data_IF_264511128323
#
_entry.id   IF_264511128323
#
_cell.length_a   1.000
_cell.length_b   1.000
_cell.length_c   1.000
_cell.angle_alpha   90.00
_cell.angle_beta   90.00
_cell.angle_gamma   90.00
#
_symmetry.space_group_name_H-M   'P 1'
#
loop_
_entity.id
_entity.type
_entity.pdbx_description
1 polymer ?
#
# COMPACT_ATOMS: atom_id res chain seq x y z
N UNK A 1 24.97 22.49 -1.28
CA UNK A 1 24.46 23.08 -1.30
C UNK A 1 24.16 21.89 -1.38
N UNK A 2 23.92 21.78 -1.06
CA UNK A 2 23.38 21.61 -1.34
C UNK A 2 22.72 21.42 -0.76
N UNK A 3 23.14 21.20 -1.03
CA UNK A 3 22.48 19.90 -0.93
C UNK A 3 21.91 20.01 -1.08
N UNK A 4 22.31 20.05 -1.29
CA UNK A 4 21.51 19.43 -1.41
C UNK A 4 21.41 18.76 -1.46
N UNK A 5 20.95 18.81 -0.94
CA UNK A 5 20.79 18.35 -1.11
C UNK A 5 20.01 17.55 -0.90
N UNK A 6 20.23 17.56 -0.44
CA UNK A 6 19.90 17.51 -0.07
C UNK A 6 18.55 16.76 -0.22
N UNK A 7 19.18 16.29 -0.30
CA UNK A 7 18.43 15.85 -0.66
C UNK A 7 17.72 14.91 -0.26
N UNK A 8 18.63 14.72 -0.58
CA UNK A 8 18.16 13.84 -0.52
C UNK A 8 17.31 13.00 0.31
N UNK A 9 17.04 13.21 1.97
CA UNK A 9 16.84 12.75 2.40
C UNK A 9 14.86 12.34 1.94
N UNK A 10 14.60 13.04 1.17
CA UNK A 10 13.71 13.04 0.03
C UNK A 10 13.45 11.76 -0.64
N UNK A 11 14.62 11.12 -0.39
CA UNK A 11 14.57 10.04 -1.13
C UNK A 11 13.82 8.63 -0.33
N UNK A 12 13.53 8.89 0.85
CA UNK A 12 12.80 8.05 1.33
C UNK A 12 11.42 8.42 1.64
N UNK A 13 10.40 7.35 1.24
CA UNK A 13 8.92 7.21 0.82
C UNK A 13 8.38 6.38 2.09
N UNK A 14 8.30 7.28 3.41
CA UNK A 14 7.66 6.40 4.66
C UNK A 14 6.72 5.90 4.26
N UNK A 15 6.28 5.01 5.59
CA UNK A 15 5.06 4.68 5.40
C UNK A 15 4.18 5.67 6.15
N UNK A 16 4.63 6.41 7.46
CA UNK A 16 3.76 8.52 7.01
C UNK A 16 3.57 9.05 6.24
N UNK A 17 4.03 8.99 5.42
CA UNK A 17 4.01 9.54 3.67
C UNK A 17 3.27 9.23 3.03
N UNK A 18 3.12 7.35 3.40
CA UNK A 18 2.10 7.02 2.34
C UNK A 18 0.75 6.93 2.66
N UNK A 19 0.79 6.60 3.98
CA UNK A 19 -0.76 7.28 4.95
C UNK A 19 -1.30 7.93 4.66
N UNK A 20 -0.21 9.51 4.90
CA UNK A 20 -0.64 10.80 4.52
C UNK A 20 -1.47 11.39 3.21
N UNK A 21 -0.56 10.45 1.78
CA UNK A 21 -0.66 11.05 0.80
C UNK A 21 -2.07 9.91 0.39
N UNK A 22 -2.60 8.66 0.44
CA UNK A 22 -3.74 8.55 0.96
C UNK A 22 -4.88 9.09 1.78
N UNK A 23 -4.52 9.77 3.15
CA UNK A 23 -5.79 9.93 3.42
C UNK A 23 -6.19 11.62 2.87
N UNK A 24 -5.34 12.08 2.66
CA UNK A 24 -5.52 13.69 1.48
C UNK A 24 -6.28 12.89 0.24
N UNK A 25 -5.60 12.09 0.01
CA UNK A 25 -6.32 11.50 -1.71
C UNK A 25 -7.88 10.97 -1.78
N UNK A 26 -7.89 9.99 -0.71
CA UNK A 26 -9.15 9.68 -0.31
C UNK A 26 -10.10 10.80 0.61
N UNK A 27 -9.77 11.41 0.68
CA UNK A 27 -10.63 12.58 1.06
C UNK A 27 -11.38 13.42 0.17
N UNK A 28 -10.17 13.44 -0.54
CA UNK A 28 -10.71 15.00 -2.07
C UNK A 28 -11.75 13.36 -2.81
N UNK A 29 -11.64 12.42 -2.89
CA UNK A 29 -12.21 11.32 -4.06
C UNK A 29 -14.06 11.22 -3.14
N UNK A 30 -14.04 11.75 -2.18
CA UNK A 30 -15.14 11.58 -1.62
C UNK A 30 -15.21 10.52 -0.57
N UNK A 31 -14.44 9.75 0.15
CA UNK A 31 -14.06 8.72 0.79
C UNK A 31 -14.19 9.48 2.24
N UNK A 32 -14.81 8.77 3.12
CA UNK A 32 -14.79 9.40 4.50
C UNK A 32 -13.80 7.97 5.07
N UNK A 33 -12.86 8.58 5.57
CA UNK A 33 -11.38 7.95 5.86
C UNK A 33 -11.05 8.35 7.68
N UNK A 34 -10.69 7.28 8.35
CA UNK A 34 -9.89 6.93 9.79
C UNK A 34 -9.17 6.56 9.49
N UNK A 35 -8.04 6.45 10.75
CA UNK A 35 -6.25 5.78 11.00
C UNK A 35 -6.70 5.10 11.87
N UNK A 36 -5.90 4.13 12.16
CA UNK A 36 -6.04 3.20 13.99
C UNK A 36 -6.93 2.54 14.46
N UNK A 37 -7.53 2.05 12.90
CA UNK A 37 -9.03 1.36 13.58
C UNK A 37 -8.63 0.54 13.75
N UNK A 38 -9.59 -0.02 14.88
CA UNK A 38 -9.65 -1.18 15.96
C UNK A 38 -10.29 -2.19 14.98
N UNK A 39 -9.84 -3.56 15.05
CA UNK A 39 -10.74 -4.48 14.73
C UNK A 39 -10.37 -5.53 15.64
N UNK A 40 -11.11 -6.73 15.32
CA UNK A 40 -11.07 -8.08 15.85
C UNK A 40 -9.58 -8.42 16.25
N UNK A 41 -8.37 -7.96 15.76
CA UNK A 41 -6.94 -9.09 16.10
C UNK A 41 -5.78 -7.59 15.80
N UNK A 42 -6.95 -6.81 16.42
CA UNK A 42 -5.40 -5.03 16.26
C UNK A 42 -5.91 -4.23 15.65
N UNK A 43 -5.12 -3.46 15.11
CA UNK A 43 -5.42 -2.10 14.18
C UNK A 43 -4.78 -2.08 12.95
N UNK A 44 -6.05 -1.42 12.14
CA UNK A 44 -5.71 -1.25 10.68
C UNK A 44 -5.07 0.11 10.95
N UNK A 45 -4.12 0.54 9.98
CA UNK A 45 -3.68 2.11 9.36
C UNK A 45 -4.58 2.37 8.96
N UNK A 46 -5.78 2.22 8.18
CA UNK A 46 -6.77 2.73 7.37
C UNK A 46 -7.36 2.28 7.38
N UNK A 47 -9.11 3.19 7.51
CA UNK A 47 -10.43 2.43 6.90
C UNK A 47 -10.75 3.24 6.01
N UNK A 48 -11.33 3.29 5.15
CA UNK A 48 -12.06 4.20 3.91
C UNK A 48 -13.22 3.66 3.36
N UNK A 49 -14.26 4.53 3.61
CA UNK A 49 -15.65 3.96 3.66
C UNK A 49 -16.50 4.61 1.92
N UNK A 50 -17.28 4.84 1.58
CA UNK A 50 -17.99 5.08 0.53
C UNK A 50 -18.98 4.90 -0.44
N UNK A 51 -20.25 5.20 -0.25
CA UNK A 51 -21.15 4.71 -0.99
C UNK A 51 -21.45 2.93 -0.70
N UNK A 52 -21.56 2.31 0.35
CA UNK A 52 -21.22 1.19 1.13
C UNK A 52 -20.48 -0.12 0.77
N UNK A 53 -19.15 0.64 0.03
CA UNK A 53 -17.54 -0.25 0.07
C UNK A 53 -16.86 0.29 1.30
N UNK A 54 -16.42 -0.43 1.73
CA UNK A 54 -15.58 -0.77 3.39
C UNK A 54 -14.44 -1.22 2.60
N UNK A 55 -13.31 -0.63 2.48
CA UNK A 55 -11.51 -0.60 2.31
C UNK A 55 -11.12 -0.91 3.99
N UNK A 56 -10.45 -2.10 4.13
CA UNK A 56 -9.29 -1.90 5.20
C UNK A 56 -7.51 -1.75 4.60
N UNK A 57 -7.19 -1.16 5.28
CA UNK A 57 -6.08 -1.03 4.58
C UNK A 57 -4.74 -0.76 5.33
N UNK A 58 -3.57 -1.72 5.13
CA UNK A 58 -2.72 -1.68 5.86
C UNK A 58 -1.20 -0.99 5.11
N UNK A 59 -0.49 -0.02 5.27
CA UNK A 59 0.23 0.95 4.46
C UNK A 59 1.76 0.42 5.09
N UNK A 60 2.69 0.19 3.80
CA UNK A 60 4.44 0.59 4.38
C UNK A 60 5.20 1.01 3.39
N UNK A 61 6.42 1.82 3.68
CA UNK A 61 7.04 2.78 3.28
C UNK A 61 8.41 2.27 3.09
N UNK A 62 9.00 2.64 2.71
CA UNK A 62 10.54 2.80 2.39
C UNK A 62 11.11 2.93 3.45
N UNK A 63 12.32 1.90 3.45
CA UNK A 63 13.49 2.23 4.70
C UNK A 63 14.56 1.97 4.46
N UNK A 64 15.84 2.42 5.16
CA UNK A 64 17.35 2.76 4.20
C UNK A 64 17.95 1.41 3.77
N UNK A 65 17.39 0.17 4.38
CA UNK A 65 17.91 -0.92 3.76
C UNK A 65 17.38 -1.10 2.35
N UNK A 66 16.65 -0.23 1.51
CA UNK A 66 16.73 -0.82 0.19
C UNK A 66 15.40 -2.03 -0.31
N UNK A 67 16.24 -2.63 -1.19
CA UNK A 67 15.52 -3.71 -1.64
C UNK A 67 15.10 -5.12 -0.51
N UNK A 68 15.66 -5.22 0.14
CA UNK A 68 15.82 -6.26 1.27
C UNK A 68 14.56 -5.85 2.47
N UNK A 69 14.99 -4.49 2.59
CA UNK A 69 13.85 -3.46 3.83
C UNK A 69 12.45 -3.41 2.93
N UNK A 70 12.33 -3.47 1.51
CA UNK A 70 11.06 -3.08 1.14
C UNK A 70 10.43 -4.50 1.01
N UNK A 71 11.20 -5.34 0.58
CA UNK A 71 10.46 -7.08 0.76
C UNK A 71 10.22 -7.08 2.20
N UNK A 72 10.74 -7.21 3.19
CA UNK A 72 10.28 -7.46 4.59
C UNK A 72 9.16 -6.50 5.07
N UNK A 73 9.27 -5.33 4.79
CA UNK A 73 8.12 -4.67 4.75
C UNK A 73 6.71 -5.08 4.35
N UNK A 74 6.58 -5.16 2.73
CA UNK A 74 5.69 -5.91 2.28
C UNK A 74 5.40 -7.31 2.72
N UNK A 75 6.38 -8.14 3.00
CA UNK A 75 5.56 -9.54 3.88
C UNK A 75 4.83 -9.61 5.34
N UNK A 76 5.54 -8.27 5.95
CA UNK A 76 5.02 -8.05 6.97
C UNK A 76 3.43 -7.42 6.74
N UNK A 77 2.89 -6.66 5.92
CA UNK A 77 2.16 -5.66 5.59
C UNK A 77 0.99 -6.79 5.05
N UNK A 78 1.31 -7.78 4.35
CA UNK A 78 0.70 -9.49 4.03
C UNK A 78 0.14 -10.10 4.97
N UNK A 79 1.14 -10.33 5.98
CA UNK A 79 0.61 -10.68 7.09
C UNK A 79 -0.43 -10.24 7.79
N UNK A 80 0.28 -8.73 8.49
CA UNK A 80 -0.84 -8.10 9.11
C UNK A 80 -2.43 -7.71 8.44
N UNK A 81 -2.26 -7.83 6.98
CA UNK A 81 -3.10 -7.69 6.24
C UNK A 81 -4.15 -8.88 6.32
N UNK A 82 -3.58 -10.11 6.35
CA UNK A 82 -4.35 -11.45 6.50
C UNK A 82 -5.17 -11.57 7.87
N UNK A 83 -4.37 -11.18 8.71
CA UNK A 83 -4.87 -11.28 10.39
C UNK A 83 -5.98 -10.14 10.51
N UNK A 84 -5.99 -9.39 9.49
CA UNK A 84 -7.11 -8.40 9.73
C UNK A 84 -8.71 -8.54 9.10
N UNK A 85 -8.64 -9.61 8.16
CA UNK A 85 -9.79 -10.35 6.81
C UNK A 85 -10.36 -10.92 7.56
N UNK A 86 -11.08 -10.47 8.42
CA UNK A 86 -11.93 -10.85 9.38
C UNK A 86 -13.53 -10.74 9.16
N UNK A 87 -13.53 -9.80 7.94
CA UNK A 87 -15.67 -9.89 7.86
C UNK A 87 -15.39 -9.56 6.28
N UNK A 88 -16.11 -11.07 5.72
CA UNK A 88 -15.88 -10.89 4.06
C UNK A 88 -16.70 -9.63 3.40
N UNK A 89 -17.25 -8.86 3.94
CA UNK A 89 -18.32 -7.63 3.43
C UNK A 89 -17.71 -6.70 3.32
N UNK A 90 -16.21 -6.54 3.76
CA UNK A 90 -15.20 -5.25 3.43
C UNK A 90 -14.05 -6.04 2.16
N UNK A 91 -13.27 -5.02 1.60
CA UNK A 91 -12.36 -5.02 0.54
C UNK A 91 -10.84 -4.35 1.46
N UNK A 92 -9.95 -5.59 1.15
CA UNK A 92 -8.87 -5.24 1.79
C UNK A 92 -7.79 -4.80 0.81
N UNK A 93 -6.73 -4.18 1.08
CA UNK A 93 -6.13 -3.40 0.47
C UNK A 93 -4.51 -3.32 1.32
N UNK A 94 -3.20 -3.39 0.37
CA UNK A 94 -2.35 -2.84 1.22
C UNK A 94 -1.42 -1.96 -0.23
N UNK A 95 -0.83 -0.94 0.99
CA UNK A 95 -0.79 0.42 0.39
C UNK A 95 0.66 0.60 0.59
N UNK A 96 1.49 0.97 -0.81
CA UNK A 96 3.29 1.26 -0.61
C UNK A 96 3.11 2.37 -1.63
N UNK A 97 4.57 2.74 -1.87
CA UNK A 97 5.23 3.71 -2.49
C UNK A 97 5.25 3.54 -4.04
N UNK A 98 5.18 4.47 -4.91
CA UNK A 98 5.47 3.09 -6.28
C UNK A 98 6.91 3.35 -6.68
N UNK A 99 7.52 2.70 -5.77
CA UNK A 99 9.40 3.21 -5.87
C UNK A 99 9.50 1.70 -6.40
N UNK A 100 10.93 1.53 -7.14
CA UNK A 100 11.37 0.80 -8.01
C UNK A 100 11.61 -0.52 -7.17
N UNK A 101 12.13 -0.42 -5.59
CA UNK A 101 12.06 -1.34 -4.98
C UNK A 101 10.82 -2.02 -4.68
N UNK A 102 10.10 -1.76 -4.70
CA UNK A 102 8.78 -1.94 -4.12
C UNK A 102 7.83 -3.16 -5.31
N UNK A 103 8.30 -1.92 -6.62
CA UNK A 103 7.74 -3.04 -7.96
C UNK A 103 8.77 -4.16 -8.24
N UNK A 104 9.33 -4.64 -7.59
CA UNK A 104 10.93 -5.71 -7.73
C UNK A 104 10.08 -6.57 -6.99
N UNK A 105 9.58 -6.18 -5.20
CA UNK A 105 8.81 -7.18 -4.67
C UNK A 105 8.00 -7.70 -4.71
N UNK A 106 6.87 -6.93 -5.99
CA UNK A 106 5.55 -7.26 -6.53
C UNK A 106 5.96 -8.65 -7.37
N UNK A 107 6.89 -7.88 -8.17
CA UNK A 107 6.87 -8.93 -9.32
C UNK A 107 8.01 -10.34 -8.56
N UNK A 108 7.57 -10.70 -7.58
CA UNK A 108 7.73 -12.20 -7.16
C UNK A 108 7.06 -12.83 -6.95
N UNK A 109 5.84 -12.11 -7.09
CA UNK A 109 4.09 -12.86 -6.39
C UNK A 109 3.87 -12.90 -7.39
N UNK A 110 4.13 -12.65 -8.89
CA UNK A 110 2.74 -12.75 -9.77
C UNK A 110 2.80 -14.09 -10.14
N UNK A 111 3.38 -14.98 -9.89
CA UNK A 111 3.23 -16.27 -10.39
C UNK A 111 2.60 -17.41 -8.90
N UNK A 112 2.27 -16.60 -7.94
CA UNK A 112 1.51 -16.81 -6.64
C UNK A 112 0.76 -17.18 -7.21
N UNK A 113 -0.38 -18.69 -6.75
CA UNK A 113 -1.88 -18.39 -6.93
C UNK A 113 -2.06 -18.29 -5.12
N UNK A 114 -1.71 -17.89 -4.28
CA UNK A 114 -1.92 -17.93 -3.11
C UNK A 114 -2.30 -16.46 -2.62
N UNK A 115 -1.20 -15.74 -3.36
CA UNK A 115 -1.47 -14.45 -3.25
C UNK A 115 -2.12 -13.88 -4.25
N UNK A 116 -2.59 -14.30 -5.19
CA UNK A 116 -4.04 -14.05 -6.18
C UNK A 116 -5.30 -14.43 -5.42
N UNK A 117 -4.97 -15.33 -4.91
CA UNK A 117 -6.28 -16.01 -3.89
C UNK A 117 -6.46 -15.32 -2.69
N UNK A 118 -5.81 -14.32 -2.48
CA UNK A 118 -6.20 -13.14 -1.28
C UNK A 118 -7.13 -12.18 -1.51
N UNK A 119 -7.09 -12.10 -3.22
CA UNK A 119 -8.20 -10.69 -3.70
C UNK A 119 -7.88 -9.19 -2.90
N UNK A 120 -6.68 -9.10 -3.25
CA UNK A 120 -6.36 -7.82 -2.37
C UNK A 120 -6.08 -6.80 -3.90
N UNK A 121 -6.45 -5.61 -3.03
CA UNK A 121 -5.98 -3.92 -4.29
C UNK A 121 -4.99 -3.40 -3.59
N UNK A 122 -4.32 -2.98 -4.57
CA UNK A 122 -3.03 -1.95 -4.26
C UNK A 122 -3.74 -0.78 -4.37
N UNK A 123 -2.94 0.13 -2.80
CA UNK A 123 -3.50 1.59 -3.22
C UNK A 123 -2.05 2.25 -3.18
N UNK A 124 -1.68 2.59 -4.22
CA UNK A 124 0.05 3.02 -4.77
C UNK A 124 -0.04 4.35 -4.23
N UNK A 125 0.98 4.73 -3.80
CA UNK A 125 1.54 6.39 -3.48
C UNK A 125 2.77 6.72 -4.31
N UNK A 126 2.38 7.69 -5.14
CA UNK A 126 3.08 8.58 -6.16
C UNK A 126 4.19 9.34 -5.45
N UNK A 127 5.07 9.82 -5.83
CA UNK A 127 6.02 10.79 -5.35
C UNK A 127 5.47 12.31 -5.24
N UNK A 128 4.63 12.87 -6.44
CA UNK A 128 3.70 13.88 -6.68
C UNK A 128 2.91 14.39 -5.75
N UNK A 129 2.26 12.96 -4.40
CA UNK A 129 1.29 12.88 -3.81
C UNK A 129 0.45 12.61 -4.36
N UNK A 130 -0.26 12.55 -5.32
CA UNK A 130 -0.90 11.42 -5.91
C UNK A 130 -1.10 10.30 -5.30
N UNK A 131 -2.16 9.55 -5.24
CA UNK A 131 -2.13 7.81 -5.35
C UNK A 131 -3.41 7.57 -6.62
N UNK A 132 -3.12 6.11 -6.74
CA UNK A 132 -4.14 5.28 -7.35
C UNK A 132 -4.56 3.83 -7.14
N UNK A 133 -5.52 3.45 -7.63
CA UNK A 133 -5.79 1.57 -6.87
C UNK A 133 -5.75 0.88 -8.41
N UNK A 134 -5.17 -0.27 -7.98
CA UNK A 134 -5.01 -1.29 -8.62
C UNK A 134 -5.91 -2.50 -8.14
N UNK A 135 -7.20 -2.82 -8.77
CA UNK A 135 -7.90 -3.69 -8.58
C UNK A 135 -7.33 -5.22 -8.53
N UNK A 136 -7.79 -6.22 -8.00
CA UNK A 136 -7.08 -7.73 -8.08
C UNK A 136 -7.00 -7.91 -9.10
N UNK A 137 -7.92 -7.60 -10.22
CA UNK A 137 -7.90 -8.19 -11.41
C UNK A 137 -6.93 -7.56 -12.25
N UNK A 138 -6.29 -6.55 -11.82
CA UNK A 138 -5.31 -5.43 -12.87
C UNK A 138 -4.35 -5.72 -12.12
N UNK A 139 -3.91 -6.45 -11.54
CA UNK A 139 -2.47 -6.44 -10.78
C UNK A 139 -1.59 -7.36 -11.88
N UNK A 140 -1.97 -7.99 -12.55
CA UNK A 140 -0.93 -9.02 -13.61
C UNK A 140 -0.64 -7.88 -14.33
N UNK A 141 -1.30 -6.86 -15.00
CA UNK A 141 -1.52 -5.67 -16.26
C UNK A 141 -0.02 -4.58 -15.78
N UNK A 142 -0.74 -4.38 -14.23
CA UNK A 142 0.11 -3.74 -13.61
C UNK A 142 1.67 -4.02 -13.47
N UNK A 143 1.95 -5.00 -13.40
CA UNK A 143 3.40 -5.88 -13.02
C UNK A 143 4.13 -5.92 -14.03
N UNK A 144 3.71 -6.08 -15.00
CA UNK A 144 4.07 -6.14 -16.91
C UNK A 144 4.19 -4.59 -17.13
N UNK A 145 3.08 -3.46 -16.86
CA UNK A 145 3.68 -2.10 -16.89
C UNK A 145 4.65 -1.83 -16.36
N UNK A 146 5.23 -2.24 -15.50
CA UNK A 146 6.14 -1.70 -14.45
C UNK A 146 7.39 -2.65 -14.23
N UNK A 147 7.20 -3.71 -15.23
CA UNK A 147 8.44 -4.69 -14.64
C UNK A 147 9.71 -3.91 -15.06
N UNK A 148 10.71 -4.20 -14.03
CA UNK A 148 12.04 -3.56 -13.70
C UNK A 148 13.22 -5.22 -14.52
#
# INVERSE_FOLDING_TARGET
MRKNRKESTLDIFKESDVIGVLKRGLKQDGWSVKDQVKLANGYADLAADKDGISFIIEAKGEDKGGFSAAEMNFQMGLGQLMARMTDIDKKYAIAFPSTPDFIKVLQKYEASFAFKGLDIYLFIANGDRSYFVVPPKDIPAFIDGNRI
#
